data_IF_538928859430
#
_entry.id   IF_538928859430
#
_cell.length_a   1.000
_cell.length_b   1.000
_cell.length_c   1.000
_cell.angle_alpha   90.00
_cell.angle_beta   90.00
_cell.angle_gamma   90.00
#
_symmetry.space_group_name_H-M   'P 1'
#
loop_
_entity.id
_entity.type
_entity.pdbx_description
1 polymer ?
#
# COMPACT_ATOMS: atom_id res chain seq x y z
N UNK A 1 14.95 20.05 21.80
CA UNK A 1 14.06 19.55 22.95
C UNK A 1 13.38 20.65 23.39
N UNK A 2 12.06 20.08 23.45
CA UNK A 2 11.28 20.92 24.48
C UNK A 2 9.65 20.36 23.71
N UNK A 3 8.80 19.45 24.50
CA UNK A 3 7.66 19.12 24.15
C UNK A 3 6.31 20.17 24.21
N UNK A 4 5.29 20.16 23.47
CA UNK A 4 3.69 20.16 24.70
C UNK A 4 3.18 19.55 23.43
N UNK A 5 2.11 18.47 23.67
CA UNK A 5 1.11 17.74 23.76
C UNK A 5 -0.23 18.51 23.75
N UNK A 6 -1.29 18.19 23.57
CA UNK A 6 -2.83 17.93 22.97
C UNK A 6 -2.81 19.38 22.81
N UNK A 7 -4.01 19.70 22.21
CA UNK A 7 -5.48 18.73 22.31
C UNK A 7 -6.63 18.88 21.22
N UNK A 8 -7.08 17.39 21.77
CA UNK A 8 -8.65 17.23 20.56
C UNK A 8 -9.56 18.28 20.17
N UNK A 9 -9.01 18.13 18.59
CA UNK A 9 -10.08 18.92 17.76
C UNK A 9 -11.21 17.85 17.47
N UNK A 10 -11.83 17.38 18.64
CA UNK A 10 -13.19 17.10 18.13
C UNK A 10 -14.12 17.89 16.95
N UNK A 11 -14.88 17.17 15.92
CA UNK A 11 -15.34 17.97 15.55
C UNK A 11 -16.82 18.64 15.94
N UNK A 12 -17.37 19.22 16.11
CA UNK A 12 -18.40 19.93 16.73
C UNK A 12 -19.76 18.93 15.80
N UNK A 13 -20.85 18.68 16.88
CA UNK A 13 -22.01 17.92 16.17
C UNK A 13 -22.63 18.40 15.36
N UNK A 14 -23.04 18.56 14.07
CA UNK A 14 -23.66 19.32 13.29
C UNK A 14 -22.70 19.60 12.04
N UNK A 15 -22.07 18.93 11.30
CA UNK A 15 -21.63 19.23 9.43
C UNK A 15 -21.97 17.76 8.88
N UNK A 16 -22.95 17.14 9.15
CA UNK A 16 -23.14 15.89 8.62
C UNK A 16 -24.23 16.37 7.36
N UNK A 17 -23.81 17.12 6.09
CA UNK A 17 -24.38 16.61 4.83
C UNK A 17 -23.90 17.45 4.07
N UNK A 18 -24.16 17.23 2.67
CA UNK A 18 -23.89 17.88 1.22
C UNK A 18 -22.57 18.20 0.89
N UNK A 19 -21.28 17.29 0.39
CA UNK A 19 -20.82 17.25 -0.40
C UNK A 19 -21.08 16.32 -1.30
N UNK A 20 -22.01 16.51 -2.24
CA UNK A 20 -22.14 15.43 -3.41
C UNK A 20 -21.82 15.98 -4.63
N UNK A 21 -21.84 17.05 -4.98
CA UNK A 21 -21.92 17.80 -6.38
C UNK A 21 -20.78 19.10 -5.73
N UNK A 22 -19.91 18.96 -5.89
CA UNK A 22 -18.87 20.00 -5.68
C UNK A 22 -17.57 19.98 -6.67
N UNK A 23 -17.85 20.59 -7.99
CA UNK A 23 -16.66 20.81 -8.67
C UNK A 23 -15.76 21.87 -8.22
N UNK A 24 -14.15 21.32 -7.86
CA UNK A 24 -12.90 22.44 -8.10
C UNK A 24 -13.55 23.38 -6.72
N UNK A 25 -12.45 23.10 -5.75
CA UNK A 25 -12.09 23.95 -4.43
C UNK A 25 -10.61 24.55 -4.65
N UNK A 26 -10.42 25.22 -5.52
CA UNK A 26 -8.92 25.38 -4.98
C UNK A 26 -8.55 26.01 -3.79
N UNK A 27 -7.77 25.33 -3.05
CA UNK A 27 -7.16 25.78 -1.83
C UNK A 27 -5.47 26.82 -2.25
N UNK A 28 -5.86 27.62 -1.22
CA UNK A 28 -4.85 28.69 -1.22
C UNK A 28 -3.60 28.85 -0.18
N UNK A 29 -2.91 28.03 -0.12
CA UNK A 29 -1.34 28.43 0.80
C UNK A 29 -1.07 29.96 1.27
N UNK A 30 -1.02 30.10 2.35
CA UNK A 30 -0.73 31.55 2.95
C UNK A 30 0.39 32.33 2.18
N UNK A 31 1.53 31.59 1.24
CA UNK A 31 2.36 32.03 0.44
C UNK A 31 2.25 32.46 -0.87
N UNK A 32 0.71 32.73 -1.47
CA UNK A 32 0.15 32.58 -3.19
C UNK A 32 0.64 31.88 -3.87
N UNK A 33 1.03 30.35 -3.83
CA UNK A 33 1.70 30.10 -5.22
C UNK A 33 0.54 29.07 -5.41
N UNK A 34 -0.01 28.74 -6.64
CA UNK A 34 -1.21 28.43 -6.80
C UNK A 34 -0.59 26.83 -7.42
N UNK A 35 -0.14 26.36 -6.23
CA UNK A 35 0.35 24.62 -6.95
C UNK A 35 -1.20 23.86 -6.40
N UNK A 36 -1.52 23.21 -7.85
CA UNK A 36 -2.12 22.45 -8.49
C UNK A 36 -2.37 20.88 -7.03
N UNK A 37 -2.48 21.32 -6.05
CA UNK A 37 -2.05 20.25 -5.15
C UNK A 37 -3.38 18.91 -5.18
N UNK A 38 -2.77 18.19 -5.90
CA UNK A 38 -3.92 16.53 -6.19
C UNK A 38 -4.11 15.97 -5.11
N UNK A 39 -5.31 17.04 -4.27
CA UNK A 39 -5.41 15.61 -3.27
C UNK A 39 -5.74 14.16 -3.34
N UNK A 40 -5.12 13.22 -2.91
CA UNK A 40 -5.52 12.15 -2.86
C UNK A 40 -7.60 11.67 -2.82
N UNK A 41 -8.35 11.88 -4.30
CA UNK A 41 -8.88 11.52 -4.52
C UNK A 41 -9.97 10.08 -3.02
N UNK A 42 -10.76 11.03 -2.23
CA UNK A 42 -11.40 9.95 -1.62
C UNK A 42 -12.19 9.18 -2.39
N UNK A 43 -11.23 7.62 -2.71
CA UNK A 43 -12.10 6.85 -2.95
C UNK A 43 -12.05 5.86 -1.72
N UNK A 44 -13.98 5.52 -1.80
CA UNK A 44 -14.30 4.81 -1.37
C UNK A 44 -13.57 3.09 -1.35
N UNK A 45 -12.99 3.00 -0.27
CA UNK A 45 -12.39 1.29 -0.43
C UNK A 45 -12.85 0.25 -1.83
N UNK A 46 -11.77 0.14 -2.75
CA UNK A 46 -12.40 -0.41 -3.83
C UNK A 46 -13.00 -1.97 -3.63
N UNK A 47 -14.47 -2.26 -4.46
CA UNK A 47 -14.92 -3.48 -4.33
C UNK A 47 -14.40 -4.52 -4.47
N UNK A 48 -13.64 -4.94 -3.64
CA UNK A 48 -13.00 -6.57 -3.46
C UNK A 48 -14.14 -7.51 -3.56
N UNK A 49 -14.03 -8.46 -4.60
CA UNK A 49 -15.18 -10.04 -3.86
C UNK A 49 -14.58 -10.23 -2.78
N UNK A 50 -15.74 -10.33 -2.32
CA UNK A 50 -15.33 -11.59 -1.00
C UNK A 50 -15.87 -13.30 -1.71
N UNK A 51 -14.90 -14.15 -0.71
CA UNK A 51 -15.34 -15.50 -0.67
C UNK A 51 -15.63 -16.09 0.17
N UNK A 52 -16.32 -17.11 0.39
CA UNK A 52 -16.54 -17.79 1.82
C UNK A 52 -15.29 -18.54 2.07
N UNK A 53 -14.91 -18.62 3.61
CA UNK A 53 -14.08 -19.37 4.30
C UNK A 53 -14.10 -21.08 3.53
N UNK A 54 -12.96 -21.29 3.04
CA UNK A 54 -12.79 -22.65 2.47
C UNK A 54 -13.23 -22.86 1.31
N UNK A 55 -13.64 -21.91 0.35
CA UNK A 55 -13.54 -21.60 -0.98
C UNK A 55 -11.95 -21.02 -2.05
N UNK A 56 -11.00 -22.03 -2.00
CA UNK A 56 -10.15 -22.09 -1.99
C UNK A 56 -9.83 -21.54 -3.70
N UNK A 57 -11.22 -21.96 -4.63
CA UNK A 57 -11.22 -21.38 -6.18
C UNK A 57 -11.72 -19.65 -6.26
N UNK A 58 -12.64 -19.68 -5.29
CA UNK A 58 -13.19 -18.10 -5.11
C UNK A 58 -11.75 -17.09 -4.78
N UNK A 59 -11.01 -17.83 -3.78
CA UNK A 59 -9.52 -17.17 -3.03
C UNK A 59 -8.57 -16.72 -3.92
N UNK A 60 -8.48 -18.13 -4.94
CA UNK A 60 -7.70 -17.82 -5.89
C UNK A 60 -7.58 -16.64 -7.00
N UNK A 61 -9.29 -17.10 -7.47
CA UNK A 61 -9.67 -16.21 -8.52
C UNK A 61 -9.36 -14.72 -7.70
N UNK A 62 -9.69 -14.32 -7.11
CA UNK A 62 -10.09 -13.56 -6.42
C UNK A 62 -8.66 -12.10 -6.44
N UNK A 63 -7.11 -13.28 -5.83
CA UNK A 63 -6.25 -12.87 -5.64
C UNK A 63 -5.35 -12.81 -7.46
N UNK A 64 -5.72 -13.32 -7.94
CA UNK A 64 -5.45 -13.32 -9.32
C UNK A 64 -6.14 -11.74 -9.64
N UNK A 65 -7.16 -11.74 -9.81
CA UNK A 65 -7.73 -10.37 -10.02
C UNK A 65 -7.08 -9.03 -9.10
N UNK A 66 -6.94 -9.37 -8.04
CA UNK A 66 -6.19 -8.08 -7.34
C UNK A 66 -4.85 -7.42 -7.84
N UNK A 67 -4.21 -8.74 -8.38
CA UNK A 67 -2.76 -8.61 -9.19
C UNK A 67 -3.14 -8.14 -10.50
N UNK A 68 -3.60 -7.80 -11.17
CA UNK A 68 -4.34 -7.80 -12.58
C UNK A 68 -5.00 -6.89 -12.36
N UNK A 69 -5.37 -6.10 -11.08
CA UNK A 69 -6.43 -4.57 -11.44
C UNK A 69 -5.95 -3.44 -10.42
N UNK A 70 -4.40 -4.28 -9.86
CA UNK A 70 -3.64 -3.40 -8.97
C UNK A 70 -2.03 -3.35 -9.02
N UNK A 71 -1.15 -3.46 -10.02
CA UNK A 71 0.16 -3.81 -10.19
C UNK A 71 0.54 -2.90 -10.02
N UNK A 72 0.51 -1.19 -9.65
CA UNK A 72 1.09 -0.04 -9.22
C UNK A 72 0.90 -0.32 -7.71
N UNK A 73 0.26 -1.42 -7.46
CA UNK A 73 -0.24 -1.26 -5.51
C UNK A 73 -1.27 -0.83 -5.38
N UNK A 74 -1.84 -0.71 -4.17
CA UNK A 74 -2.66 0.38 -3.38
C UNK A 74 -2.77 0.73 -2.34
N UNK A 75 -2.36 2.31 -1.88
CA UNK A 75 -2.48 2.56 -0.67
C UNK A 75 -3.68 2.41 0.11
N UNK A 76 -5.23 2.60 -0.36
CA UNK A 76 -5.74 2.28 0.87
C UNK A 76 -6.20 0.97 0.95
N UNK A 77 -5.56 -0.06 0.91
CA UNK A 77 -5.32 -1.48 1.81
C UNK A 77 -4.12 -2.33 1.55
N UNK A 78 -3.27 -0.82 1.78
CA UNK A 78 -1.50 -1.15 1.75
C UNK A 78 -0.84 -1.97 0.82
N UNK A 79 -1.51 -2.19 -0.12
CA UNK A 79 -0.64 -3.44 -1.30
C UNK A 79 0.52 -2.02 -1.89
N UNK A 80 1.59 -3.12 -1.73
CA UNK A 80 2.81 -2.11 -2.27
C UNK A 80 2.55 -2.70 -3.78
N UNK A 81 3.67 -1.57 -4.42
CA UNK A 81 3.68 -2.17 -6.06
C UNK A 81 4.21 -3.22 -6.51
N UNK A 82 3.41 -3.83 -6.98
CA UNK A 82 4.45 -5.08 -7.66
C UNK A 82 4.83 -5.30 -8.94
N UNK A 83 5.54 -4.37 -9.64
CA UNK A 83 5.57 -3.79 -11.29
C UNK A 83 7.28 -3.74 -10.55
N UNK A 84 8.18 -3.01 -9.17
CA UNK A 84 8.63 -3.10 -8.62
C UNK A 84 8.47 -2.97 -7.47
N UNK A 85 9.39 -4.08 -7.04
CA UNK A 85 9.68 -4.53 -5.66
C UNK A 85 11.42 -4.15 -4.80
N UNK A 86 11.47 -3.17 -3.92
CA UNK A 86 12.82 -2.88 -3.43
C UNK A 86 12.80 -3.70 -2.28
N UNK A 87 14.31 -4.06 -2.04
CA UNK A 87 14.68 -4.50 -0.85
C UNK A 87 16.08 -4.34 -0.68
N UNK A 88 16.39 -3.38 0.40
CA UNK A 88 17.68 -2.94 0.73
C UNK A 88 18.76 -4.21 1.33
N UNK A 89 18.09 -5.04 1.67
CA UNK A 89 19.04 -5.91 2.47
C UNK A 89 18.16 -7.09 2.21
N UNK A 90 18.62 -8.41 1.84
CA UNK A 90 18.47 -9.84 2.02
C UNK A 90 19.33 -10.60 2.38
N UNK A 91 19.70 -11.67 3.67
CA UNK A 91 20.38 -12.53 4.29
C UNK A 91 20.07 -13.72 3.66
N UNK A 92 20.99 -14.54 2.57
CA UNK A 92 20.16 -16.09 2.31
C UNK A 92 20.86 -17.00 3.15
N UNK A 93 22.38 -16.53 3.34
CA UNK A 93 22.70 -17.65 4.44
C UNK A 93 23.29 -16.56 5.67
N UNK A 94 23.34 -17.37 6.71
CA UNK A 94 24.19 -17.16 8.10
C UNK A 94 24.80 -18.30 8.55
N UNK A 95 26.46 -17.62 8.51
CA UNK A 95 27.01 -18.72 9.09
C UNK A 95 27.15 -19.21 10.26
N UNK A 96 27.10 -20.29 10.88
CA UNK A 96 26.37 -21.19 11.76
C UNK A 96 28.15 -21.51 12.31
N UNK A 97 28.15 -21.35 14.15
CA UNK A 97 29.83 -21.15 14.30
C UNK A 97 30.01 -22.69 14.14
N UNK A 98 28.86 -23.68 14.00
CA UNK A 98 29.31 -25.35 14.02
C UNK A 98 29.27 -25.69 12.28
N UNK A 99 29.21 -24.55 11.48
CA UNK A 99 28.97 -25.48 9.94
C UNK A 99 30.76 -26.03 9.77
N UNK A 100 30.90 -26.52 8.75
CA UNK A 100 31.84 -27.12 8.65
C UNK A 100 33.19 -25.91 7.37
N UNK A 101 31.88 -25.41 6.73
CA UNK A 101 31.99 -23.87 5.78
C UNK A 101 30.76 -22.78 6.61
N UNK A 102 31.46 -22.05 6.54
CA UNK A 102 31.03 -20.38 7.09
C UNK A 102 30.74 -19.90 5.63
N UNK A 103 30.01 -19.78 4.79
CA UNK A 103 29.16 -19.10 4.15
C UNK A 103 27.96 -17.89 4.45
N UNK A 104 28.53 -16.79 3.95
CA UNK A 104 27.87 -15.45 4.79
C UNK A 104 26.84 -14.94 3.04
N UNK A 105 25.67 -14.61 2.68
CA UNK A 105 25.17 -14.73 1.36
C UNK A 105 24.60 -13.56 1.95
N UNK A 106 24.76 -12.23 1.23
CA UNK A 106 24.03 -11.11 1.87
C UNK A 106 23.87 -9.99 0.24
N UNK A 107 22.36 -10.31 -0.01
CA UNK A 107 22.15 -9.16 -1.22
C UNK A 107 22.00 -7.83 -0.67
N UNK A 108 22.01 -6.70 -1.57
CA UNK A 108 21.91 -5.59 -1.50
C UNK A 108 21.17 -4.87 -2.72
N UNK A 109 20.35 -3.96 -2.11
CA UNK A 109 19.82 -2.77 -3.42
C UNK A 109 18.79 -3.87 -4.36
N UNK A 110 18.10 -4.99 -4.10
CA UNK A 110 17.58 -6.11 -4.41
C UNK A 110 16.42 -5.11 -5.47
N UNK A 111 15.98 -5.04 -6.86
CA UNK A 111 15.06 -4.96 -7.91
C UNK A 111 14.10 -6.45 -7.97
N UNK A 112 13.50 -6.44 -7.65
CA UNK A 112 12.41 -7.49 -8.12
C UNK A 112 11.12 -7.18 -9.13
N UNK A 113 11.17 -7.37 -10.18
CA UNK A 113 10.58 -7.26 -11.06
C UNK A 113 9.49 -8.14 -11.79
N UNK A 114 8.15 -7.98 -12.54
CA UNK A 114 7.43 -9.07 -12.92
C UNK A 114 6.66 -9.60 -12.03
N UNK A 115 6.52 -9.72 -10.84
CA UNK A 115 5.61 -9.98 -9.68
C UNK A 115 4.29 -9.19 -9.87
N UNK A 116 3.68 -8.51 -11.31
CA UNK A 116 2.96 -7.91 -11.32
C UNK A 116 2.33 -9.16 -12.75
N UNK A 117 3.12 -9.99 -13.19
CA UNK A 117 2.87 -11.29 -13.97
C UNK A 117 2.39 -12.28 -13.06
N UNK A 118 2.59 -12.34 -11.66
CA UNK A 118 2.31 -13.54 -11.20
C UNK A 118 0.69 -13.93 -11.33
N UNK A 119 0.66 -15.12 -11.42
CA UNK A 119 -0.19 -16.53 -11.10
C UNK A 119 -0.39 -17.14 -10.20
N UNK A 120 -1.52 -16.95 -9.23
CA UNK A 120 -1.90 -17.89 -8.01
C UNK A 120 -2.22 -19.00 -9.02
N UNK A 121 -1.81 -20.05 -8.48
CA UNK A 121 -2.13 -21.26 -8.71
C UNK A 121 -3.17 -22.20 -7.80
N UNK A 122 -3.47 -21.81 -6.36
CA UNK A 122 -4.02 -22.80 -5.35
C UNK A 122 -3.55 -22.00 -3.92
N UNK A 123 -4.13 -21.91 -3.22
CA UNK A 123 -4.31 -21.60 -2.00
C UNK A 123 -4.98 -22.62 -0.84
#
# INVERSE_FOLDING_TARGET
MMFVNSEHMRPSKEAWAKCLLCDLKYGVDLNGSSSAIKYPKYTKAPEIKKCKAGDHVCITQTMNDIIRLYPDGNPLFKMPNLKLVKLDKLIVSKSDSKAPLQLNFQLFDIKITGLDKAKILGT
#
